data_IF_104185036117
#
_entry.id   IF_104185036117
#
_cell.length_a   1.000
_cell.length_b   1.000
_cell.length_c   1.000
_cell.angle_alpha   90.00
_cell.angle_beta   90.00
_cell.angle_gamma   90.00
#
_symmetry.space_group_name_H-M   'P 1'
#
loop_
_entity.id
_entity.type
_entity.pdbx_description
1 polymer ?
#
# COMPACT_ATOMS: atom_id res chain seq x y z
N UNK A 1 20.75 -14.48 0.11
CA UNK A 1 21.54 -13.55 0.56
C UNK A 1 22.01 -13.08 2.45
N UNK A 2 23.11 -13.16 2.50
CA UNK A 2 23.20 -13.31 4.27
C UNK A 2 22.94 -11.68 4.53
N UNK A 3 21.77 -11.61 5.33
CA UNK A 3 21.55 -10.46 6.33
C UNK A 3 22.78 -9.67 6.57
N UNK A 4 22.82 -8.26 6.08
CA UNK A 4 24.00 -7.11 6.77
C UNK A 4 23.33 -6.99 8.07
N UNK A 5 24.81 -6.85 8.79
CA UNK A 5 24.46 -6.42 9.94
C UNK A 5 24.23 -5.08 10.62
N UNK A 6 23.67 -4.75 11.42
CA UNK A 6 22.59 -3.49 11.81
C UNK A 6 22.68 -2.66 13.35
N UNK A 7 23.84 -3.65 13.65
CA UNK A 7 24.00 -3.28 15.24
C UNK A 7 25.80 -3.00 15.18
N UNK A 8 26.01 -2.09 14.52
CA UNK A 8 27.32 -1.54 14.27
C UNK A 8 27.19 -0.53 15.56
N UNK A 9 28.36 -0.69 16.60
CA UNK A 9 28.83 0.41 17.00
C UNK A 9 30.25 1.83 16.84
N UNK A 10 30.00 2.73 16.50
CA UNK A 10 30.96 3.89 16.81
C UNK A 10 32.16 3.23 17.92
N UNK A 11 33.49 3.23 17.12
CA UNK A 11 34.37 3.27 18.17
C UNK A 11 34.48 4.18 19.56
N UNK A 12 33.76 3.79 20.68
CA UNK A 12 33.89 4.71 21.95
C UNK A 12 35.07 4.14 22.84
N UNK A 13 35.53 5.08 23.68
CA UNK A 13 36.78 5.07 24.49
C UNK A 13 36.02 3.82 25.73
N UNK A 14 36.90 2.88 25.80
CA UNK A 14 36.63 1.61 26.59
C UNK A 14 36.87 2.28 27.88
N UNK A 15 35.38 2.40 28.66
CA UNK A 15 35.26 2.91 30.15
C UNK A 15 36.18 2.72 31.39
N UNK A 16 36.12 1.18 30.95
CA UNK A 16 37.47 0.29 31.91
C UNK A 16 38.67 0.38 31.83
N UNK A 17 39.09 1.34 30.66
CA UNK A 17 40.75 1.61 30.67
C UNK A 17 40.60 3.36 30.58
N UNK A 18 39.61 3.65 31.62
CA UNK A 18 39.79 4.97 31.64
C UNK A 18 40.76 5.49 32.91
N UNK A 19 41.83 5.74 32.39
CA UNK A 19 43.09 6.08 32.62
C UNK A 19 44.21 5.68 32.62
N UNK A 20 45.09 6.63 31.73
CA UNK A 20 45.41 7.72 31.70
C UNK A 20 45.75 8.33 29.95
N UNK A 21 45.45 9.71 29.70
CA UNK A 21 45.84 10.34 28.64
C UNK A 21 47.55 10.46 28.98
N UNK A 22 48.18 10.02 27.69
CA UNK A 22 49.66 10.01 28.03
C UNK A 22 49.70 11.34 27.59
N UNK A 23 50.56 12.15 28.29
CA UNK A 23 51.50 13.21 27.82
C UNK A 23 53.14 12.92 27.60
N UNK A 24 53.66 12.91 26.76
CA UNK A 24 55.24 12.92 26.63
C UNK A 24 55.64 14.65 27.22
N UNK A 25 56.61 14.62 28.28
CA UNK A 25 57.25 15.40 28.45
C UNK A 25 58.50 16.18 27.68
N UNK A 26 58.62 16.91 27.36
CA UNK A 26 59.59 17.73 26.22
C UNK A 26 60.62 18.66 27.37
N UNK A 27 61.67 18.73 27.15
CA UNK A 27 62.70 19.51 27.54
C UNK A 27 62.69 20.66 26.62
N UNK A 28 62.09 21.91 27.12
CA UNK A 28 62.94 23.03 26.16
C UNK A 28 64.14 23.83 26.34
N UNK A 29 64.79 24.06 25.29
CA UNK A 29 66.21 24.78 25.60
C UNK A 29 66.61 26.14 26.24
N UNK A 30 65.42 26.58 26.79
CA UNK A 30 65.26 27.68 27.99
C UNK A 30 65.16 27.07 29.80
N UNK A 31 65.30 25.25 29.34
CA UNK A 31 65.42 25.09 30.64
C UNK A 31 63.42 24.95 31.28
N UNK A 32 62.74 25.17 30.48
CA UNK A 32 61.08 24.71 30.70
C UNK A 32 60.83 23.33 30.16
N UNK A 33 59.64 23.05 31.20
CA UNK A 33 58.68 21.76 30.42
C UNK A 33 57.90 22.23 29.62
N UNK A 34 57.90 21.27 28.23
CA UNK A 34 56.30 21.26 27.66
C UNK A 34 55.29 19.70 27.90
N UNK A 35 54.58 19.55 27.94
CA UNK A 35 53.68 18.01 27.90
C UNK A 35 53.29 18.17 26.76
N UNK A 36 53.01 17.15 25.66
CA UNK A 36 52.09 17.07 24.60
C UNK A 36 51.39 15.43 24.75
N UNK A 37 50.56 15.59 23.91
CA UNK A 37 49.29 14.26 23.97
C UNK A 37 49.75 13.76 23.12
N UNK A 38 50.41 11.99 23.89
CA UNK A 38 51.34 11.14 23.06
C UNK A 38 50.06 9.98 23.40
N UNK A 39 48.85 10.41 23.98
CA UNK A 39 47.68 9.19 23.88
C UNK A 39 47.45 8.21 22.25
N UNK A 40 47.70 7.07 21.89
CA UNK A 40 47.19 6.27 20.68
C UNK A 40 46.13 6.25 20.40
N UNK A 41 45.96 7.45 19.64
CA UNK A 41 44.31 7.39 19.26
C UNK A 41 43.87 6.54 17.79
N UNK A 42 43.36 5.98 17.63
CA UNK A 42 43.44 5.28 16.35
C UNK A 42 41.78 5.28 15.69
N UNK A 43 40.94 6.25 15.28
CA UNK A 43 39.93 6.06 14.01
C UNK A 43 40.16 7.10 13.12
N UNK A 44 40.40 6.83 11.95
CA UNK A 44 40.57 7.65 10.95
C UNK A 44 39.40 7.34 9.75
N UNK A 45 38.09 8.16 9.61
CA UNK A 45 37.37 8.61 8.94
C UNK A 45 36.26 9.50 8.66
N UNK A 46 35.40 9.49 7.66
CA UNK A 46 34.32 11.00 7.01
C UNK A 46 33.25 10.59 7.79
N UNK A 47 32.66 11.76 8.56
CA UNK A 47 31.35 11.60 8.97
C UNK A 47 29.93 10.19 8.96
N UNK A 48 31.02 9.55 8.00
CA UNK A 48 29.92 8.33 8.06
C UNK A 48 30.16 7.34 9.06
N UNK A 49 29.40 7.12 9.93
CA UNK A 49 29.73 6.20 11.52
C UNK A 49 28.68 5.01 11.45
N UNK A 50 28.68 4.37 12.31
CA UNK A 50 28.41 3.36 12.52
C UNK A 50 26.57 3.39 12.67
N UNK A 51 25.56 4.61 12.85
CA UNK A 51 24.63 5.37 12.45
C UNK A 51 24.55 4.91 11.23
N UNK A 52 24.73 5.75 10.09
CA UNK A 52 24.90 5.30 8.74
C UNK A 52 24.85 4.23 8.34
N UNK A 53 26.19 3.75 8.60
CA UNK A 53 25.75 1.88 8.21
C UNK A 53 24.80 0.98 8.66
N UNK A 54 24.81 1.47 9.75
CA UNK A 54 23.22 0.36 10.15
C UNK A 54 21.87 0.93 9.33
N UNK A 55 21.64 2.11 9.04
CA UNK A 55 20.92 2.69 8.48
C UNK A 55 20.49 2.19 7.45
N UNK A 56 22.05 2.27 6.40
CA UNK A 56 22.37 1.92 4.47
C UNK A 56 21.95 0.15 4.57
N UNK A 57 22.56 -0.45 5.95
CA UNK A 57 22.23 -1.81 6.08
C UNK A 57 20.78 -2.51 6.02
N UNK A 58 20.38 -1.74 6.91
CA UNK A 58 19.01 -1.66 7.36
C UNK A 58 17.91 -1.54 5.81
N UNK A 59 18.64 -0.47 5.18
CA UNK A 59 17.70 -0.02 3.78
C UNK A 59 17.87 -1.56 3.18
N UNK A 60 19.14 -1.38 2.77
CA UNK A 60 19.43 -2.68 1.68
C UNK A 60 19.49 -3.89 2.28
N UNK A 61 19.61 -4.40 3.22
CA UNK A 61 18.77 -5.98 3.79
C UNK A 61 16.79 -5.37 3.19
N UNK A 62 16.11 -4.34 3.48
CA UNK A 62 14.94 -4.73 3.38
C UNK A 62 14.77 -4.55 1.70
N UNK A 63 15.56 -3.83 1.10
CA UNK A 63 15.25 -3.78 -0.64
C UNK A 63 15.83 -5.34 -1.18
N UNK A 64 16.58 -6.10 -0.33
CA UNK A 64 16.93 -7.47 -0.61
C UNK A 64 15.68 -8.40 -0.67
N UNK A 65 14.99 -8.08 0.73
CA UNK A 65 13.74 -8.89 1.01
C UNK A 65 12.72 -8.75 0.14
N UNK A 66 12.42 -7.10 -0.21
CA UNK A 66 11.52 -6.74 -1.41
C UNK A 66 11.68 -7.12 -2.85
N UNK A 67 13.28 -7.49 -3.40
CA UNK A 67 13.55 -7.96 -4.78
C UNK A 67 13.18 -9.30 -4.41
N UNK A 68 13.59 -10.14 -3.63
CA UNK A 68 13.11 -11.69 -3.27
C UNK A 68 11.94 -12.20 -2.67
N UNK A 69 10.76 -10.57 -2.48
CA UNK A 69 9.59 -11.03 -2.75
C UNK A 69 8.96 -11.70 -1.16
N UNK A 70 9.83 -11.41 0.09
CA UNK A 70 9.56 -12.17 0.99
C UNK A 70 9.28 -11.35 2.25
N UNK A 71 9.51 -9.68 1.48
CA UNK A 71 9.31 -8.44 2.09
C UNK A 71 7.73 -8.67 3.14
N UNK A 72 7.64 -8.43 3.96
CA UNK A 72 6.61 -8.64 4.74
C UNK A 72 5.47 -6.95 5.25
N UNK A 73 5.72 -6.14 4.94
CA UNK A 73 5.54 -4.69 5.02
C UNK A 73 5.61 -4.25 6.89
N UNK A 74 5.95 -2.89 6.60
CA UNK A 74 6.58 -2.76 7.80
C UNK A 74 5.09 -1.95 9.02
N UNK A 75 5.01 -1.74 10.19
CA UNK A 75 4.22 -0.38 10.22
C UNK A 75 4.72 1.12 10.28
N UNK A 76 4.37 1.64 9.15
CA UNK A 76 5.08 3.19 9.57
C UNK A 76 4.89 3.79 10.27
N UNK A 77 3.79 4.02 11.13
CA UNK A 77 3.90 4.71 12.41
C UNK A 77 5.30 4.65 13.53
N UNK A 78 5.38 3.31 13.34
CA UNK A 78 6.64 2.82 14.57
C UNK A 78 8.17 3.16 13.82
N UNK A 79 8.30 2.85 12.25
CA UNK A 79 9.51 2.82 11.13
C UNK A 79 10.19 4.63 11.29
N UNK A 80 8.96 5.12 11.11
CA UNK A 80 9.04 6.63 10.74
C UNK A 80 8.65 7.61 12.08
N UNK A 81 8.45 7.13 13.01
CA UNK A 81 7.90 7.60 14.73
C UNK A 81 8.38 9.25 14.67
N UNK A 82 9.74 9.10 14.31
CA UNK A 82 10.35 10.76 14.29
C UNK A 82 9.69 11.63 13.78
N UNK A 83 9.81 11.46 12.45
CA UNK A 83 9.32 11.75 11.30
C UNK A 83 8.06 12.32 11.42
N UNK A 84 6.90 11.90 11.96
CA UNK A 84 5.79 11.91 12.08
C UNK A 84 5.35 12.83 13.27
N UNK A 85 6.09 12.70 13.97
CA UNK A 85 5.98 13.29 15.90
C UNK A 85 6.19 15.04 15.09
N UNK A 86 6.54 15.26 13.86
CA UNK A 86 6.33 16.59 13.58
C UNK A 86 4.76 16.94 12.71
N UNK A 87 3.90 16.10 12.43
CA UNK A 87 2.88 16.34 11.97
C UNK A 87 1.95 15.97 12.89
N UNK A 88 0.46 16.12 12.32
CA UNK A 88 -0.74 16.30 13.51
C UNK A 88 -1.25 14.47 13.57
N UNK A 89 -1.02 13.62 12.43
CA UNK A 89 -1.00 12.57 12.38
C UNK A 89 -0.05 11.84 11.11
N UNK A 90 0.20 10.78 11.14
CA UNK A 90 0.60 9.70 10.03
C UNK A 90 0.19 10.15 8.57
N UNK A 91 -1.17 10.15 8.26
CA UNK A 91 -1.82 10.71 6.80
C UNK A 91 -1.36 11.93 6.57
N UNK A 92 -1.33 12.97 7.26
CA UNK A 92 -0.66 14.19 7.10
C UNK A 92 0.63 14.47 6.08
N UNK A 93 1.27 13.61 7.15
CA UNK A 93 2.55 12.93 7.34
C UNK A 93 3.04 12.45 5.52
N UNK A 94 2.24 11.08 5.46
CA UNK A 94 2.12 10.74 3.69
C UNK A 94 1.56 11.77 2.81
N UNK A 95 0.90 12.65 2.73
CA UNK A 95 -0.02 14.05 2.18
C UNK A 95 1.02 14.23 1.54
N UNK A 96 1.92 15.41 2.45
CA UNK A 96 3.17 16.14 2.85
C UNK A 96 4.54 15.41 1.74
N UNK A 97 4.83 14.16 2.36
CA UNK A 97 5.58 13.34 1.32
C UNK A 97 5.34 13.42 -0.03
N UNK A 98 3.94 13.23 -0.17
CA UNK A 98 3.68 13.20 -1.89
C UNK A 98 4.07 14.57 -2.24
N UNK A 99 3.34 15.54 -1.75
CA UNK A 99 3.32 16.20 -1.97
C UNK A 99 5.00 17.43 -2.51
N UNK A 100 6.27 16.81 -1.86
CA UNK A 100 7.27 17.11 -2.27
C UNK A 100 8.35 16.36 -2.99
N UNK A 101 7.20 15.38 -3.35
CA UNK A 101 7.68 13.94 -4.84
C UNK A 101 8.81 12.99 -3.53
N UNK A 102 8.26 13.20 -2.40
CA UNK A 102 9.57 12.31 -1.30
C UNK A 102 8.59 10.63 -1.35
N UNK A 103 9.27 9.93 -1.68
CA UNK A 103 8.55 8.42 -0.95
C UNK A 103 10.38 7.60 -0.37
N UNK A 104 10.86 8.18 -0.16
CA UNK A 104 11.95 7.44 0.11
C UNK A 104 11.69 6.50 1.59
N UNK A 105 12.40 5.00 1.62
CA UNK A 105 11.99 4.29 2.27
C UNK A 105 10.23 3.86 2.42
N UNK A 106 9.43 4.39 1.25
CA UNK A 106 8.06 3.46 1.58
C UNK A 106 8.23 2.71 0.27
N UNK A 107 7.75 1.17 0.70
CA UNK A 107 7.80 0.05 0.03
C UNK A 107 6.11 -0.24 -0.12
N UNK A 108 5.95 -1.12 -1.33
CA UNK A 108 4.71 -2.11 -1.33
C UNK A 108 4.48 -3.02 0.11
N UNK A 109 3.46 -3.24 0.73
CA UNK A 109 3.13 -4.27 1.56
C UNK A 109 2.98 -3.38 3.50
N UNK A 110 3.66 -2.17 2.93
CA UNK A 110 4.09 -1.02 4.22
C UNK A 110 2.57 -0.24 4.43
N UNK A 111 2.53 -0.27 5.49
CA UNK A 111 1.20 -0.34 6.43
C UNK A 111 1.11 0.83 7.55
N UNK A 112 -0.39 1.16 7.88
CA UNK A 112 -0.75 2.24 9.16
C UNK A 112 -1.93 1.71 9.38
N UNK A 113 -1.83 1.03 10.27
CA UNK A 113 -3.02 0.88 11.16
C UNK A 113 -4.02 2.04 11.62
N UNK A 114 -5.68 1.42 10.85
CA UNK A 114 -6.49 2.43 11.59
C UNK A 114 -7.90 1.62 12.39
N UNK A 115 -8.56 2.42 12.89
CA UNK A 115 -10.14 1.93 13.03
C UNK A 115 -11.08 2.32 12.65
N UNK A 116 -11.74 1.05 11.82
CA UNK A 116 -13.02 1.68 11.30
C UNK A 116 -13.96 1.48 11.90
N UNK A 117 -14.83 2.02 13.34
CA UNK A 117 -15.61 1.75 14.20
C UNK A 117 -15.22 0.35 14.78
N UNK A 118 -15.27 -0.66 15.53
CA UNK A 118 -14.55 -1.21 16.38
C UNK A 118 -13.50 -1.83 15.45
N UNK A 119 -13.57 -1.95 14.18
CA UNK A 119 -12.35 -2.76 13.39
C UNK A 119 -11.23 -2.13 13.28
N UNK A 120 -10.24 -3.13 13.43
CA UNK A 120 -8.85 -2.77 13.47
C UNK A 120 -8.40 -3.00 11.63
N UNK A 121 -8.01 -2.25 11.13
CA UNK A 121 -7.52 -2.54 9.41
C UNK A 121 -6.34 -2.08 9.05
N UNK A 122 -5.11 -2.75 8.59
CA UNK A 122 -4.11 -2.47 8.27
C UNK A 122 -4.40 -2.13 6.96
N UNK A 123 -4.17 -0.68 6.89
CA UNK A 123 -3.89 -0.28 5.18
C UNK A 123 -2.49 -0.19 4.46
N UNK A 124 -2.35 -0.72 3.62
CA UNK A 124 -1.13 -1.84 2.95
C UNK A 124 -0.96 -0.80 1.82
N UNK A 125 0.18 0.10 0.99
CA UNK A 125 1.09 0.02 -0.40
C UNK A 125 0.31 -0.79 -0.98
N UNK A 126 -0.65 -0.59 -2.04
CA UNK A 126 -0.76 -1.53 -2.82
C UNK A 126 -0.13 -0.96 -3.94
N UNK A 127 0.30 0.01 -4.07
CA UNK A 127 1.09 0.82 -5.33
C UNK A 127 1.62 2.17 -4.93
N UNK A 128 2.59 2.82 -5.41
CA UNK A 128 3.16 3.92 -5.48
C UNK A 128 2.96 4.29 -7.55
N UNK A 129 2.48 5.67 -7.32
CA UNK A 129 2.88 5.79 -8.82
C UNK A 129 2.24 5.09 -10.09
N UNK A 130 1.14 3.98 -9.58
CA UNK A 130 0.70 3.17 -10.33
C UNK A 130 0.11 3.78 -11.36
N UNK A 131 -0.54 4.76 -11.83
CA UNK A 131 -1.31 5.54 -12.49
C UNK A 131 -1.05 6.68 -12.92
N UNK A 132 -0.03 7.53 -12.87
CA UNK A 132 0.73 8.25 -12.49
C UNK A 132 1.02 9.13 -14.26
N UNK A 133 0.54 10.05 -15.04
CA UNK A 133 0.43 10.40 -16.11
C UNK A 133 -0.69 9.80 -16.93
N UNK A 134 -1.32 8.75 -16.61
CA UNK A 134 -2.73 8.23 -17.42
C UNK A 134 -3.98 8.83 -16.96
N UNK A 135 -4.86 8.58 -17.32
CA UNK A 135 -6.46 8.86 -17.24
C UNK A 135 -6.64 9.81 -18.14
N UNK A 136 -7.81 10.07 -18.57
CA UNK A 136 -8.48 11.28 -19.35
C UNK A 136 -8.37 12.74 -18.60
N UNK A 137 -8.16 12.55 -16.85
CA UNK A 137 -7.27 13.30 -16.10
C UNK A 137 -6.34 13.29 -15.63
N UNK A 138 -5.58 13.71 -16.03
CA UNK A 138 -3.90 13.08 -15.77
C UNK A 138 -3.88 13.20 -14.50
N UNK A 139 -3.31 11.94 -14.03
CA UNK A 139 -3.61 11.71 -12.27
C UNK A 139 -1.52 11.95 -11.44
N UNK A 140 -1.10 13.12 -11.21
CA UNK A 140 0.33 13.02 -10.83
C UNK A 140 0.70 11.96 -9.93
N UNK A 141 1.63 12.98 -8.69
CA UNK A 141 1.73 11.47 -7.65
C UNK A 141 0.95 11.03 -6.55
N UNK A 142 1.05 9.42 -6.39
CA UNK A 142 -0.20 8.88 -5.48
C UNK A 142 0.25 7.84 -4.83
N UNK A 143 -0.23 7.54 -3.89
CA UNK A 143 -0.20 6.09 -3.13
C UNK A 143 -1.77 5.76 -3.46
N UNK A 144 -2.14 4.06 -3.54
CA UNK A 144 -2.61 3.66 -3.31
C UNK A 144 -2.94 2.20 -2.73
N UNK A 145 -3.88 3.09 -1.48
CA UNK A 145 -4.06 2.31 -0.23
C UNK A 145 -4.98 0.66 -0.43
N UNK A 146 -4.70 -0.51 0.51
CA UNK A 146 -5.88 -1.62 0.61
C UNK A 146 -5.80 -2.27 1.37
N UNK A 147 -6.69 -2.57 1.87
CA UNK A 147 -6.42 -3.38 3.68
C UNK A 147 -6.25 -4.48 3.21
N UNK A 148 -5.43 -5.05 4.08
CA UNK A 148 -4.66 -5.76 4.45
C UNK A 148 -5.47 -7.11 4.30
N UNK A 149 -6.91 -7.01 5.50
CA UNK A 149 -7.61 -7.82 5.35
C UNK A 149 -9.12 -7.35 5.16
N UNK A 150 -9.82 -8.36 4.48
CA UNK A 150 -11.16 -7.63 4.13
C UNK A 150 -12.18 -6.96 5.34
N UNK A 151 -13.30 -5.84 5.20
CA UNK A 151 -14.01 -5.79 6.36
C UNK A 151 -14.56 -6.49 6.66
N UNK A 152 -15.05 -7.12 8.23
CA UNK A 152 -15.34 -8.25 8.44
C UNK A 152 -17.03 -8.42 7.58
N UNK A 153 -17.79 -7.11 7.64
CA UNK A 153 -19.01 -7.30 7.11
C UNK A 153 -19.10 -8.01 5.82
N UNK A 154 -19.95 -8.73 5.24
CA UNK A 154 -20.58 -9.00 3.55
C UNK A 154 -21.55 -8.18 3.33
N UNK A 155 -21.18 -8.10 2.12
CA UNK A 155 -22.37 -7.47 0.72
C UNK A 155 -22.55 -8.28 -0.68
N UNK A 156 -23.95 -8.13 -0.91
CA UNK A 156 -24.11 -8.70 -2.39
C UNK A 156 -23.43 -7.79 -3.36
N UNK A 157 -22.93 -8.01 -4.54
CA UNK A 157 -22.97 -7.58 -5.84
C UNK A 157 -23.98 -6.51 -5.95
N UNK A 158 -25.03 -7.21 -6.02
CA UNK A 158 -26.27 -6.57 -6.18
C UNK A 158 -27.67 -7.56 -5.58
N UNK A 159 -28.77 -6.76 -5.34
CA UNK A 159 -29.49 -7.67 -4.61
C UNK A 159 -30.51 -8.43 -5.32
N UNK A 160 -30.01 -7.71 -6.32
CA UNK A 160 -30.52 -9.04 -7.74
C UNK A 160 -29.84 -9.88 -8.39
N UNK A 161 -30.42 -10.85 -8.91
CA UNK A 161 -29.36 -11.24 -10.06
C UNK A 161 -29.22 -10.68 -11.25
N UNK A 162 -28.31 -9.78 -11.24
CA UNK A 162 -28.27 -8.65 -12.44
C UNK A 162 -26.82 -8.54 -12.43
N UNK A 163 -26.16 -8.01 -13.16
CA UNK A 163 -24.66 -7.31 -13.38
C UNK A 163 -25.00 -6.20 -14.61
N UNK A 164 -25.98 -6.18 -14.94
CA UNK A 164 -26.04 -4.69 -16.16
C UNK A 164 -26.11 -3.17 -15.50
N UNK A 165 -25.47 -2.24 -16.04
CA UNK A 165 -26.35 -1.24 -15.91
C UNK A 165 -27.61 -0.90 -16.43
N UNK A 166 -28.04 0.35 -16.65
CA UNK A 166 -29.29 0.99 -17.03
C UNK A 166 -28.90 2.11 -18.02
N UNK A 167 -30.28 2.12 -18.76
CA UNK A 167 -30.00 3.69 -19.54
C UNK A 167 -29.29 4.74 -19.02
N UNK A 168 -29.36 5.01 -18.15
CA UNK A 168 -29.38 6.05 -17.03
C UNK A 168 -27.44 6.43 -17.03
N UNK A 169 -27.04 4.89 -16.01
CA UNK A 169 -25.96 5.25 -15.85
C UNK A 169 -25.61 3.29 -16.57
N UNK A 170 -24.58 2.83 -17.26
CA UNK A 170 -24.67 1.97 -18.10
C UNK A 170 -23.17 1.07 -17.64
N UNK A 171 -22.69 1.25 -16.29
CA UNK A 171 -21.27 1.03 -15.72
C UNK A 171 -22.09 0.00 -14.63
N UNK A 172 -22.25 -1.39 -14.64
CA UNK A 172 -22.50 -1.80 -14.00
C UNK A 172 -21.85 -1.78 -12.01
N UNK A 173 -20.50 -1.55 -11.82
CA UNK A 173 -19.85 -0.90 -10.55
C UNK A 173 -20.99 0.18 -10.14
N UNK A 174 -21.32 0.98 -11.10
CA UNK A 174 -21.64 2.52 -9.97
C UNK A 174 -23.21 1.94 -9.90
N UNK A 175 -24.24 1.35 -10.54
CA UNK A 175 -25.01 0.41 -9.98
C UNK A 175 -25.52 -0.47 -8.48
N UNK A 176 -24.15 -1.26 -8.37
CA UNK A 176 -23.73 -1.75 -7.93
C UNK A 176 -24.19 -1.66 -6.09
N UNK A 177 -24.50 -2.74 -5.03
CA UNK A 177 -24.48 -2.59 -3.92
C UNK A 177 -23.38 -2.35 -2.85
N UNK A 178 -22.51 -3.16 -4.05
CA UNK A 178 -20.76 -3.11 -3.60
C UNK A 178 -20.48 -1.57 -3.29
N UNK A 179 -20.85 -0.53 -4.29
CA UNK A 179 -20.48 0.60 -4.24
C UNK A 179 -20.92 1.91 -3.68
N UNK A 180 -22.29 1.20 -3.33
CA UNK A 180 -23.01 2.12 -2.09
C UNK A 180 -22.94 1.58 -1.00
N UNK A 181 -21.98 0.31 -0.42
CA UNK A 181 -21.49 -0.31 0.73
C UNK A 181 -20.37 0.65 0.80
N UNK A 182 -19.31 0.68 0.29
CA UNK A 182 -18.32 1.58 0.26
C UNK A 182 -18.73 3.30 0.86
N UNK A 183 -19.44 3.16 0.09
CA UNK A 183 -19.04 4.91 -0.12
C UNK A 183 -19.90 4.95 1.70
N UNK A 184 -20.46 3.86 2.31
CA UNK A 184 -21.30 3.82 3.80
C UNK A 184 -20.39 3.98 4.51
N UNK A 185 -19.08 2.98 4.09
CA UNK A 185 -17.97 3.32 4.85
C UNK A 185 -16.92 4.37 5.24
N UNK A 186 -16.93 5.22 4.16
CA UNK A 186 -16.19 6.49 4.17
C UNK A 186 -16.60 7.31 5.80
N UNK A 187 -17.78 7.20 6.11
CA UNK A 187 -18.04 7.72 7.58
C UNK A 187 -17.53 7.06 8.59
N UNK A 188 -17.11 5.53 8.44
CA UNK A 188 -16.55 5.78 9.57
C UNK A 188 -14.92 5.23 9.49
N UNK A 189 -14.36 5.69 8.42
CA UNK A 189 -12.93 6.22 8.43
C UNK A 189 -12.41 6.84 9.34
N UNK A 190 -11.22 6.85 10.07
CA UNK A 190 -10.93 8.17 11.06
C UNK A 190 -11.01 9.50 9.87
N UNK A 191 -10.87 10.47 10.69
CA UNK A 191 -11.25 11.89 10.43
C UNK A 191 -10.00 12.64 9.46
N UNK A 192 -9.15 12.07 9.92
CA UNK A 192 -7.53 12.17 9.27
C UNK A 192 -7.51 11.76 8.20
N UNK A 193 -8.31 10.37 8.28
CA UNK A 193 -7.78 9.70 6.64
C UNK A 193 -8.56 10.44 5.93
N UNK A 194 -10.11 10.36 6.01
CA UNK A 194 -11.15 11.43 5.16
C UNK A 194 -10.90 12.88 5.15
N UNK A 195 -9.65 13.47 5.26
CA UNK A 195 -9.20 14.72 5.13
C UNK A 195 -7.95 14.83 3.82
N UNK A 196 -7.66 13.73 3.95
CA UNK A 196 -6.18 13.58 2.65
C UNK A 196 -6.76 12.26 1.41
N UNK A 197 -7.90 11.61 1.87
CA UNK A 197 -8.46 10.57 0.00
C UNK A 197 -8.85 11.37 -0.86
N UNK A 198 -8.22 10.70 -2.05
CA UNK A 198 -9.11 11.72 -3.21
C UNK A 198 -10.04 10.73 -3.91
N UNK A 199 -10.95 10.45 -4.72
CA UNK A 199 -11.28 10.12 -5.46
C UNK A 199 -10.68 9.52 -6.66
N UNK A 200 -10.57 8.20 -7.30
CA UNK A 200 -9.86 7.70 -7.90
C UNK A 200 -10.71 7.64 -9.15
N UNK A 201 -10.39 8.25 -10.49
CA UNK A 201 -10.58 8.23 -12.02
C UNK A 201 -10.23 6.88 -12.57
N UNK A 202 -11.06 6.39 -13.20
CA UNK A 202 -10.62 4.84 -13.59
C UNK A 202 -11.86 4.21 -15.11
N UNK A 203 -11.41 4.21 -16.37
CA UNK A 203 -12.09 3.41 -16.81
C UNK A 203 -12.93 2.08 -16.91
N UNK A 204 -14.19 2.08 -16.25
CA UNK A 204 -15.04 1.28 -16.07
C UNK A 204 -15.90 0.52 -17.60
N UNK A 205 -16.07 -0.72 -17.52
CA UNK A 205 -16.62 -1.26 -18.24
C UNK A 205 -18.38 -0.92 -18.25
N UNK A 206 -18.65 -0.64 -19.70
CA UNK A 206 -20.35 -0.71 -19.93
C UNK A 206 -20.86 -2.18 -20.19
N UNK A 207 -22.23 -2.12 -19.86
CA UNK A 207 -22.89 -3.57 -20.05
C UNK A 207 -24.44 -3.55 -19.88
N UNK A 208 -24.97 -2.33 -20.79
CA UNK A 208 -26.20 -2.19 -20.96
C UNK A 208 -26.72 -1.81 -22.27
N UNK A 209 -27.82 -2.42 -22.54
CA UNK A 209 -28.49 -2.49 -23.91
C UNK A 209 -30.20 -2.46 -23.69
N UNK A 210 -30.99 -1.81 -24.30
CA UNK A 210 -32.29 -1.22 -24.31
C UNK A 210 -33.36 -2.47 -24.57
N UNK A 211 -32.62 -3.07 -25.42
CA UNK A 211 -32.94 -4.50 -26.30
C UNK A 211 -33.15 -5.85 -24.95
N UNK A 212 -32.37 -5.90 -23.92
CA UNK A 212 -32.12 -6.79 -22.84
C UNK A 212 -31.40 -7.19 -22.04
N UNK A 213 -30.94 -8.32 -21.40
CA UNK A 213 -29.75 -8.12 -20.59
C UNK A 213 -28.36 -8.14 -21.34
N UNK A 214 -27.11 -8.03 -21.51
CA UNK A 214 -25.86 -8.24 -21.53
C UNK A 214 -25.00 -9.08 -21.35
N UNK A 215 -24.85 -10.44 -21.53
CA UNK A 215 -23.32 -11.45 -20.75
C UNK A 215 -22.75 -10.99 -20.55
N UNK A 216 -22.11 -9.99 -21.99
CA UNK A 216 -20.74 -9.13 -22.12
C UNK A 216 -21.21 -7.88 -21.81
N UNK A 217 -19.69 -7.26 -21.21
CA UNK A 217 -19.43 -5.74 -21.65
C UNK A 217 -19.00 -5.29 -23.32
N UNK A 218 -19.75 -4.43 -23.63
CA UNK A 218 -19.21 -3.75 -25.11
C UNK A 218 -19.06 -2.85 -25.09
N UNK A 219 -18.58 -1.79 -24.42
CA UNK A 219 -17.93 -0.50 -24.41
C UNK A 219 -17.30 -0.30 -22.63
N UNK A 220 -16.54 0.59 -22.42
CA UNK A 220 -16.10 1.34 -21.26
C UNK A 220 -16.42 2.75 -21.53
N UNK A 221 -16.04 3.42 -20.38
CA UNK A 221 -15.96 4.74 -20.05
C UNK A 221 -15.33 5.21 -19.20
N UNK A 222 -14.72 6.47 -18.71
CA UNK A 222 -14.15 7.50 -18.11
C UNK A 222 -14.91 7.73 -16.98
N UNK A 223 -14.94 7.11 -15.40
CA UNK A 223 -16.04 7.16 -14.38
C UNK A 223 -14.85 7.46 -13.19
N UNK A 224 -15.30 7.64 -11.92
CA UNK A 224 -15.33 8.16 -10.70
C UNK A 224 -15.37 7.46 -10.19
N UNK A 225 -14.74 6.13 -9.61
CA UNK A 225 -14.70 5.24 -8.32
C UNK A 225 -15.15 6.05 -7.00
N UNK A 226 -15.14 7.00 -6.86
CA UNK A 226 -15.20 7.10 -5.35
C UNK A 226 -14.13 7.49 -4.62
N UNK A 227 -14.30 8.11 -3.21
CA UNK A 227 -13.20 8.02 -2.29
C UNK A 227 -12.49 6.60 -2.04
N UNK A 228 -13.71 5.66 -1.97
CA UNK A 228 -13.17 3.93 -1.50
C UNK A 228 -14.25 3.24 -2.59
N UNK A 229 -13.23 2.60 -2.89
CA UNK A 229 -13.36 0.81 -3.85
C UNK A 229 -12.49 0.26 -3.84
N UNK A 230 -12.98 -0.86 -4.54
CA UNK A 230 -12.22 -2.39 -4.65
C UNK A 230 -11.38 -2.51 -6.33
N UNK A 231 -10.69 -3.32 -6.03
CA UNK A 231 -9.46 -3.58 -7.07
C UNK A 231 -10.32 -4.32 -8.49
N UNK A 232 -10.17 -4.29 -9.67
CA UNK A 232 -11.12 -4.91 -10.75
C UNK A 232 -10.23 -6.03 -10.74
N UNK A 233 -10.50 -6.77 -12.00
CA UNK A 233 -10.16 -8.31 -12.26
C UNK A 233 -8.39 -7.69 -12.61
N UNK A 234 -8.06 -7.17 -13.43
CA UNK A 234 -6.55 -7.13 -14.00
C UNK A 234 -5.70 -6.59 -12.80
N UNK A 235 -5.94 -5.39 -12.26
CA UNK A 235 -5.74 -4.89 -11.23
C UNK A 235 -5.02 -6.20 -9.61
N UNK A 236 -5.68 -7.51 -9.84
CA UNK A 236 -5.15 -8.09 -8.99
C UNK A 236 -4.15 -9.42 -9.62
N UNK A 237 -4.92 -9.79 -10.88
CA UNK A 237 -4.06 -10.92 -11.22
C UNK A 237 -3.41 -10.63 -12.64
N UNK A 238 -3.20 -9.39 -12.87
CA UNK A 238 -2.61 -9.01 -14.49
C UNK A 238 -3.05 -9.56 -15.64
N UNK A 239 -4.45 -10.09 -15.57
CA UNK A 239 -4.81 -11.08 -16.93
C UNK A 239 -6.55 -10.58 -16.40
N UNK A 240 -7.41 -10.60 -17.64
CA UNK A 240 -8.81 -10.73 -17.62
C UNK A 240 -8.95 -12.38 -17.84
N UNK A 241 -9.06 -12.57 -16.44
CA UNK A 241 -9.66 -14.58 -16.00
C UNK A 241 -11.27 -14.85 -16.76
N UNK A 242 -11.95 -13.82 -15.67
CA UNK A 242 -13.33 -14.04 -16.14
C UNK A 242 -14.11 -12.75 -16.64
N UNK A 243 -13.50 -11.55 -16.90
CA UNK A 243 -14.23 -10.37 -16.62
C UNK A 243 -14.56 -10.45 -18.59
N UNK A 244 -15.28 -9.10 -19.24
CA UNK A 244 -15.38 -9.07 -20.97
C UNK A 244 -13.64 -8.82 -21.31
N UNK A 245 -13.43 -9.11 -22.27
CA UNK A 245 -11.83 -8.57 -22.87
C UNK A 245 -12.49 -7.63 -23.98
N UNK A 246 -11.79 -6.10 -24.37
CA UNK A 246 -10.97 -6.00 -23.52
C UNK A 246 -11.64 -4.93 -22.48
N UNK A 247 -13.03 -5.03 -22.49
CA UNK A 247 -14.25 -4.12 -21.43
C UNK A 247 -13.49 -3.97 -20.31
N UNK A 248 -13.21 -5.01 -19.43
CA UNK A 248 -13.19 -5.21 -17.75
C UNK A 248 -11.42 -5.22 -17.13
N UNK A 249 -10.70 -4.46 -18.32
CA UNK A 249 -9.08 -4.16 -17.90
C UNK A 249 -9.12 -2.58 -18.26
N UNK A 250 -9.77 -2.05 -19.16
CA UNK A 250 -10.05 -0.55 -18.58
C UNK A 250 -8.00 0.01 -19.06
N UNK A 251 -8.17 0.78 -17.67
CA UNK A 251 -6.95 1.07 -17.66
C UNK A 251 -6.18 0.67 -16.69
N UNK A 252 -6.65 -0.49 -16.22
CA UNK A 252 -5.58 -1.04 -15.06
C UNK A 252 -4.11 -1.77 -15.44
N UNK A 253 -3.79 -1.38 -14.20
CA UNK A 253 -2.44 -2.41 -14.44
C UNK A 253 -2.13 -2.88 -13.45
N UNK A 254 -1.17 -4.06 -13.31
CA UNK A 254 -1.35 -4.94 -11.67
C UNK A 254 -0.62 -4.05 -11.03
N UNK A 255 -1.77 -4.57 -9.85
CA UNK A 255 -0.89 -3.77 -8.58
C UNK A 255 0.23 -4.38 -8.07
N UNK A 256 1.75 -3.90 -7.37
CA UNK A 256 2.72 -4.38 -7.18
C UNK A 256 2.21 -5.32 -5.94
N UNK A 257 1.64 -4.85 -5.18
CA UNK A 257 1.01 -5.72 -4.42
C UNK A 257 0.38 -7.35 -4.34
N UNK A 258 -0.28 -7.40 -5.55
CA UNK A 258 -0.64 -8.75 -5.64
C UNK A 258 0.59 -9.37 -6.97
N UNK A 259 1.29 -9.02 -7.57
CA UNK A 259 2.15 -9.12 -8.17
C UNK A 259 3.32 -10.50 -7.97
N UNK A 260 3.22 -11.17 -8.60
CA UNK A 260 3.93 -12.62 -8.36
C UNK A 260 3.92 -13.10 -7.15
N UNK A 261 2.97 -13.01 -6.71
CA UNK A 261 2.76 -13.24 -5.35
C UNK A 261 1.20 -13.83 -4.85
N UNK A 262 1.16 -14.97 -4.19
CA UNK A 262 -0.47 -15.74 -3.66
C UNK A 262 -1.19 -14.70 -2.47
N UNK A 263 0.20 -14.52 -1.66
CA UNK A 263 -0.09 -13.94 -0.44
C UNK A 263 -1.08 -13.22 -0.36
N UNK A 264 -0.86 -11.73 -0.82
CA UNK A 264 -2.30 -10.12 -0.59
C UNK A 264 -3.23 -10.60 -1.48
N UNK A 265 -3.28 -11.93 -2.06
CA UNK A 265 -4.56 -12.29 -2.59
C UNK A 265 -5.56 -13.01 -1.55
N UNK A 266 -5.03 -13.47 -0.87
CA UNK A 266 -5.48 -14.41 0.44
C UNK A 266 -5.82 -13.55 1.90
N UNK A 267 -7.15 -12.52 1.76
CA UNK A 267 -7.32 -11.76 2.43
C UNK A 267 -8.07 -12.64 3.37
N UNK A 268 -7.87 -12.37 4.93
CA UNK A 268 -9.01 -12.41 5.99
C UNK A 268 -9.95 -12.13 5.92
N UNK A 269 -11.17 -12.80 6.99
CA UNK A 269 -12.28 -12.48 7.26
C UNK A 269 -11.99 -11.45 8.78
N UNK A 270 -11.51 -9.80 8.16
CA UNK A 270 -11.14 -8.98 9.35
C UNK A 270 -9.60 -9.59 9.80
N UNK A 271 -9.38 -9.03 10.45
CA UNK A 271 -7.84 -8.82 10.98
C UNK A 271 -7.45 -10.24 12.07
N UNK A 272 -7.17 -10.99 10.84
CA UNK A 272 -6.18 -12.37 11.15
C UNK A 272 -7.61 -13.31 11.22
N UNK A 273 -8.36 -12.74 10.40
CA UNK A 273 -9.60 -14.10 10.48
C UNK A 273 -9.09 -15.12 9.04
N UNK A 274 -10.13 -16.34 9.07
CA UNK A 274 -9.75 -17.06 8.47
C UNK A 274 -9.76 -16.51 6.68
N UNK A 275 -9.81 -17.10 5.52
CA UNK A 275 -9.43 -16.99 4.48
C UNK A 275 -11.00 -16.67 4.03
N UNK A 276 -10.93 -15.41 3.33
CA UNK A 276 -12.20 -14.51 2.86
C UNK A 276 -12.51 -15.19 1.22
N UNK A 277 -13.43 -15.43 1.22
CA UNK A 277 -13.91 -14.69 -0.48
C UNK A 277 -13.84 -13.28 -0.78
N UNK A 278 -13.91 -12.49 -1.97
CA UNK A 278 -13.75 -10.85 -1.66
C UNK A 278 -14.04 -10.68 -3.03
N UNK A 279 -14.90 -9.78 -3.29
CA UNK A 279 -15.19 -9.06 -4.93
C UNK A 279 -14.45 -8.35 -5.43
N UNK A 280 -14.49 -8.51 -6.52
CA UNK A 280 -13.93 -7.36 -7.49
C UNK A 280 -15.03 -6.61 -8.08
N UNK A 281 -15.00 -5.44 -8.54
CA UNK A 281 -15.02 -4.78 -9.39
C UNK A 281 -15.51 -5.29 -10.28
N UNK A 282 -14.88 -6.14 -11.43
CA UNK A 282 -15.50 -6.38 -12.22
C UNK A 282 -16.86 -7.48 -12.25
N UNK A 283 -17.41 -7.61 -13.88
CA UNK A 283 -18.49 -8.21 -14.11
C UNK A 283 -18.16 -9.39 -14.59
N UNK A 284 -18.86 -10.54 -14.45
CA UNK A 284 -18.08 -11.43 -15.56
C UNK A 284 -18.82 -11.74 -16.67
N UNK A 285 -18.30 -12.02 -17.71
CA UNK A 285 -18.16 -12.53 -19.18
C UNK A 285 -19.24 -13.34 -19.40
N UNK A 286 -19.83 -13.66 -20.13
CA UNK A 286 -20.89 -14.56 -20.64
C UNK A 286 -21.88 -15.36 -19.77
N UNK A 287 -21.88 -14.20 -18.48
CA UNK A 287 -23.27 -14.32 -17.32
C UNK A 287 -23.69 -12.88 -16.85
N UNK A 288 -24.99 -12.68 -17.34
CA UNK A 288 -25.28 -11.63 -16.99
C UNK A 288 -26.41 -11.67 -15.34
N UNK A 289 -25.38 -12.28 -14.63
CA UNK A 289 -26.13 -12.70 -13.15
C UNK A 289 -24.90 -12.56 -12.18
N UNK A 290 -23.35 -12.52 -12.65
CA UNK A 290 -22.19 -12.93 -11.92
C UNK A 290 -21.39 -11.73 -11.94
N UNK A 291 -20.56 -11.59 -10.99
CA UNK A 291 -19.33 -10.74 -10.79
C UNK A 291 -18.41 -11.22 -10.72
N UNK A 292 -17.25 -11.07 -11.05
CA UNK A 292 -15.62 -11.74 -10.52
C UNK A 292 -15.49 -11.66 -9.12
N UNK A 293 -14.73 -12.12 -8.53
CA UNK A 293 -14.13 -12.45 -6.88
C UNK A 293 -12.67 -12.92 -7.14
N UNK A 294 -12.17 -12.92 -5.84
CA UNK A 294 -10.76 -13.74 -5.42
C UNK A 294 -11.50 -14.49 -4.33
N UNK A 295 -10.83 -16.29 -4.51
CA UNK A 295 -11.37 -17.10 -3.84
C UNK A 295 -10.24 -17.44 -2.32
N UNK A 296 -11.32 -17.87 -1.22
CA UNK A 296 -9.91 -18.23 -0.38
C UNK A 296 -8.36 -18.61 -0.41
N UNK A 297 -8.58 -19.23 -1.55
CA UNK A 297 -7.36 -19.66 -2.25
C UNK A 297 -6.38 -19.03 -2.91
N UNK A 298 -6.62 -17.37 -3.34
CA UNK A 298 -6.49 -16.70 -4.25
C UNK A 298 -6.36 -16.61 -5.32
N UNK A 299 -7.20 -17.90 -5.75
CA UNK A 299 -7.68 -18.06 -7.30
C UNK A 299 -9.04 -16.46 -8.00
N UNK A 300 -8.89 -16.47 -9.30
CA UNK A 300 -9.64 -15.75 -10.10
C UNK A 300 -11.17 -16.96 -10.26
N UNK A 301 -12.11 -15.94 -9.39
CA UNK A 301 -13.19 -16.76 -9.61
C UNK A 301 -14.90 -15.73 -10.22
N UNK A 302 -15.93 -16.55 -10.76
CA UNK A 302 -17.35 -15.95 -10.61
C UNK A 302 -17.99 -16.45 -9.91
N UNK A 303 -19.16 -15.42 -9.41
CA UNK A 303 -20.18 -15.97 -8.44
C UNK A 303 -21.62 -14.94 -8.67
N UNK A 304 -22.48 -15.83 -8.15
CA UNK A 304 -23.75 -15.04 -8.17
C UNK A 304 -23.73 -13.74 -7.40
N UNK A 305 -24.49 -12.60 -8.27
CA UNK A 305 -24.21 -11.32 -7.77
C UNK A 305 -24.99 -11.24 -6.23
N UNK A 306 -25.93 -12.17 -6.05
CA UNK A 306 -27.06 -12.06 -4.79
C UNK A 306 -26.47 -13.15 -3.62
N UNK A 307 -24.94 -12.93 -3.75
CA UNK A 307 -24.13 -13.83 -2.76
C UNK A 307 -23.48 -12.94 -2.10
N UNK A 308 -23.43 -12.81 -0.63
CA UNK A 308 -22.68 -11.73 0.17
C UNK A 308 -21.44 -12.34 0.07
N UNK A 309 -20.18 -11.32 0.00
CA UNK A 309 -19.24 -11.49 -0.24
C UNK A 309 -18.22 -10.79 0.53
N UNK A 310 -16.94 -10.74 1.23
CA UNK A 310 -16.40 -9.43 1.73
C UNK A 310 -16.17 -8.66 0.42
N UNK A 311 -15.90 -7.72 1.14
CA UNK A 311 -14.53 -6.60 0.34
C UNK A 311 -13.15 -6.17 1.17
N UNK A 312 -11.69 -5.96 0.13
CA UNK A 312 -10.89 -5.48 0.99
C UNK A 312 -11.42 -4.01 0.41
N UNK A 313 -11.04 -2.85 1.38
CA UNK A 313 -11.38 -1.29 1.57
C UNK A 313 -9.78 -0.56 0.78
N UNK A 314 -9.95 -0.17 -0.17
CA UNK A 314 -9.15 0.78 -0.87
C UNK A 314 -9.18 2.06 -1.24
N UNK A 315 -8.41 3.04 -1.18
CA UNK A 315 -8.12 4.72 -1.41
C UNK A 315 -7.15 5.34 -1.51
N UNK A 316 -7.34 6.59 -1.94
CA UNK A 316 -6.02 7.06 -2.72
C UNK A 316 -5.79 8.48 -2.19
N UNK A 317 -4.31 8.20 -1.80
CA UNK A 317 -3.60 9.91 -1.63
C UNK A 317 -2.98 10.23 -2.84
N UNK A 318 -3.26 11.90 -3.32
CA UNK A 318 -2.61 12.48 -4.27
C UNK A 318 -1.62 13.37 -3.67
N UNK A 319 -0.62 14.04 -3.82
CA UNK A 319 -0.27 15.43 -3.97
C UNK A 319 -1.29 16.46 -3.66
#
# INVERSE_FOLDING_TARGET
MSVLKTDYVDDVINKELAADRKFGEVQNEDGTKSYNDVTPYTQEGDEYGAEQINFENKHTNYAIEAADRTYEGRDLTVEFAEEIAGFSDPWRWIKTRLAAHNIDGLHVEDYIPIYMGNYLIKMQIAGINTYTRCCDQEVGWHIDWISKDCYPDTVQWFTSNDNNGTSADPYPYNKSTVKSFLAGLEAKLPAEVRAVISSKRFLLEQRYSASGKLNDSTSWGWQDLGKLWIPCEYEVFGSLIWATKPWGEGQAVQYPIFANSWKNRIKGAGDGGSRAYWWLLSVCAGYSTYACYVSGNGIADSYSCSYALRVPVCFRITE
#
